data_IF_141962809886
#
_entry.id   IF_141962809886
#
_cell.length_a   1.000
_cell.length_b   1.000
_cell.length_c   1.000
_cell.angle_alpha   90.00
_cell.angle_beta   90.00
_cell.angle_gamma   90.00
#
_symmetry.space_group_name_H-M   'P 1'
#
loop_
_entity.id
_entity.type
_entity.pdbx_description
1 polymer ?
#
# COMPACT_ATOMS: atom_id res chain seq x y z
N UNK A 1 1.01 16.73 -14.77
CA UNK A 1 0.14 16.54 -13.56
C UNK A 1 -0.75 14.99 -13.71
N UNK A 2 -0.18 14.52 -12.05
CA UNK A 2 -1.02 13.85 -12.10
C UNK A 2 -2.06 13.64 -10.84
N UNK A 3 -2.68 12.96 -10.72
CA UNK A 3 -4.27 12.91 -10.11
C UNK A 3 -4.82 11.48 -9.91
N UNK A 4 -5.20 11.26 -9.03
CA UNK A 4 -6.21 10.15 -8.47
C UNK A 4 -7.80 10.63 -8.41
N UNK A 5 -8.16 9.24 -9.09
CA UNK A 5 -9.97 9.44 -9.20
C UNK A 5 -10.70 8.26 -8.93
N UNK A 6 -11.65 8.51 -8.24
CA UNK A 6 -12.43 7.52 -8.15
C UNK A 6 -13.13 6.50 -9.24
N UNK A 7 -13.02 4.63 -8.99
CA UNK A 7 -13.82 4.64 -10.57
C UNK A 7 -14.36 3.26 -9.75
N UNK A 8 -15.80 3.34 -8.86
CA UNK A 8 -16.16 2.31 -8.64
C UNK A 8 -15.57 1.83 -7.43
N UNK A 9 -15.01 0.25 -7.28
CA UNK A 9 -14.27 0.17 -6.13
C UNK A 9 -13.02 0.27 -6.36
N UNK A 10 -12.52 1.03 -7.36
CA UNK A 10 -11.10 0.87 -7.59
C UNK A 10 -10.93 2.34 -7.88
N UNK A 11 -9.00 2.92 -7.96
CA UNK A 11 -8.64 4.10 -8.47
C UNK A 11 -8.18 4.15 -9.36
N UNK A 12 -8.12 5.12 -9.93
CA UNK A 12 -7.31 5.24 -11.31
C UNK A 12 -6.22 6.61 -10.96
N UNK A 13 -4.96 6.42 -11.75
CA UNK A 13 -4.37 7.95 -11.36
C UNK A 13 -3.89 8.27 -13.00
N UNK A 14 -4.04 9.26 -12.92
CA UNK A 14 -4.49 9.99 -14.80
C UNK A 14 -3.43 11.51 -14.85
N UNK A 15 -3.03 11.38 -15.99
CA UNK A 15 -2.35 12.58 -16.49
C UNK A 15 -3.21 13.54 -17.05
N UNK A 16 -2.84 14.85 -17.21
CA UNK A 16 -3.92 16.37 -17.51
C UNK A 16 -4.93 16.23 -18.88
N UNK A 17 -3.85 14.72 -19.69
CA UNK A 17 -4.99 14.37 -20.44
C UNK A 17 -6.19 13.62 -20.42
N UNK A 18 -6.20 12.87 -19.31
CA UNK A 18 -7.35 12.21 -18.92
C UNK A 18 -6.42 10.73 -19.22
N UNK A 19 -5.30 10.16 -19.65
CA UNK A 19 -4.61 9.38 -19.74
C UNK A 19 -4.87 8.36 -18.29
N UNK A 20 -4.76 7.28 -18.18
CA UNK A 20 -4.56 6.11 -17.42
C UNK A 20 -3.15 5.89 -17.03
N UNK A 21 -2.62 6.18 -15.68
CA UNK A 21 -1.33 5.90 -15.81
C UNK A 21 -1.18 4.47 -14.83
N UNK A 22 -1.81 4.99 -13.77
CA UNK A 22 -2.15 3.81 -13.25
C UNK A 22 -3.12 3.53 -12.41
N UNK A 23 -3.22 2.51 -11.52
CA UNK A 23 -4.68 1.85 -10.90
C UNK A 23 -4.22 1.18 -9.71
N UNK A 24 -5.15 1.28 -8.80
CA UNK A 24 -4.73 0.53 -7.57
C UNK A 24 -6.59 0.25 -7.03
N UNK A 25 -6.73 -0.66 -5.73
CA UNK A 25 -7.40 -0.59 -4.95
C UNK A 25 -7.29 -0.07 -3.32
N UNK A 26 -7.94 0.37 -3.29
CA UNK A 26 -7.55 1.38 -1.59
C UNK A 26 -8.53 0.63 -0.37
N UNK A 27 -8.66 0.12 0.61
CA UNK A 27 -10.16 -0.42 1.26
C UNK A 27 -9.78 -0.21 2.77
N UNK A 28 -10.12 0.37 3.40
CA UNK A 28 -10.18 0.65 4.87
C UNK A 28 -11.23 -0.53 5.49
N UNK A 29 -9.86 -1.05 6.76
CA UNK A 29 -11.04 -1.97 7.28
C UNK A 29 -9.64 -3.37 7.54
N UNK A 30 -10.41 -4.37 8.51
CA UNK A 30 -10.03 -5.61 8.58
C UNK A 30 -9.68 -6.55 7.40
N UNK A 31 -8.66 -7.21 6.74
CA UNK A 31 -8.23 -7.86 6.04
C UNK A 31 -7.95 -9.14 6.53
N UNK A 32 -8.94 -10.03 5.71
CA UNK A 32 -8.61 -11.40 6.56
C UNK A 32 -7.20 -12.02 6.54
N UNK A 33 -6.51 -11.75 5.57
CA UNK A 33 -5.09 -12.18 5.32
C UNK A 33 -4.32 -11.34 6.09
N UNK A 34 -4.34 -10.30 6.90
CA UNK A 34 -3.69 -9.73 7.56
C UNK A 34 -3.68 -9.96 9.42
N UNK A 35 -4.54 -11.01 9.33
CA UNK A 35 -5.17 -10.94 10.52
C UNK A 35 -3.72 -11.83 11.22
N UNK A 36 -3.18 -13.05 10.41
CA UNK A 36 -2.13 -13.20 11.09
C UNK A 36 -0.64 -13.12 10.39
N UNK A 37 0.48 -12.99 11.00
CA UNK A 37 1.59 -12.65 10.16
C UNK A 37 3.19 -13.83 10.74
N UNK A 38 3.47 -13.87 9.88
CA UNK A 38 4.89 -14.95 10.23
C UNK A 38 6.13 -14.43 10.41
N UNK A 39 7.13 -14.52 11.01
CA UNK A 39 8.65 -14.21 11.10
C UNK A 39 8.44 -12.82 11.19
N UNK A 40 7.97 -11.89 11.76
CA UNK A 40 8.20 -10.99 11.98
C UNK A 40 6.46 -10.59 12.58
N UNK A 41 6.12 -8.97 13.03
CA UNK A 41 5.38 -8.49 13.34
C UNK A 41 4.64 -7.50 12.86
N UNK A 42 3.39 -6.91 12.70
CA UNK A 42 2.75 -5.69 12.29
C UNK A 42 3.29 -4.47 13.05
N UNK A 43 3.45 -2.91 12.54
CA UNK A 43 4.07 -1.92 13.59
C UNK A 43 3.10 -1.89 13.99
N UNK A 44 2.08 -1.70 14.30
CA UNK A 44 0.92 -1.38 15.54
C UNK A 44 -0.24 -2.67 15.35
N UNK A 45 -1.33 -1.92 16.26
CA UNK A 45 -2.78 -2.40 16.35
C UNK A 45 -3.68 -1.73 15.55
N UNK A 46 -3.63 -0.60 15.24
CA UNK A 46 -4.46 0.75 14.76
C UNK A 46 -4.99 0.48 13.55
N UNK A 47 -6.27 1.17 13.17
CA UNK A 47 -7.04 0.96 11.97
C UNK A 47 -5.86 1.12 10.91
N UNK A 48 -6.07 0.55 9.86
CA UNK A 48 -5.44 0.56 8.63
C UNK A 48 -6.19 0.24 7.39
N UNK A 49 -5.35 1.22 6.12
CA UNK A 49 -6.21 1.07 5.39
C UNK A 49 -5.22 -0.14 4.18
N UNK A 50 -5.51 -0.75 3.10
CA UNK A 50 -4.71 -2.02 2.66
C UNK A 50 -5.20 -1.50 0.74
N UNK A 51 -3.36 -1.41 0.19
CA UNK A 51 -3.63 -1.18 -0.90
C UNK A 51 -3.57 -2.36 -1.51
N UNK A 52 -3.98 -2.70 -2.62
CA UNK A 52 -4.13 -4.38 -3.26
C UNK A 52 -4.12 -3.56 -4.90
N UNK A 53 -3.34 -4.75 -5.93
CA UNK A 53 -3.39 -4.30 -7.25
C UNK A 53 -2.38 -2.86 -7.68
N UNK A 54 -1.74 -2.39 -7.09
CA UNK A 54 -0.97 -1.27 -7.80
C UNK A 54 -0.38 -1.63 -8.56
N UNK A 55 -0.55 -0.68 -9.86
CA UNK A 55 0.29 -1.08 -10.88
C UNK A 55 0.10 0.24 -12.07
N UNK A 56 1.23 0.53 -12.75
CA UNK A 56 1.29 1.49 -13.37
C UNK A 56 1.89 0.94 -15.02
N UNK A 57 1.16 2.06 -15.99
CA UNK A 57 1.57 1.69 -16.93
C UNK A 57 3.39 1.66 -17.62
N UNK A 58 3.84 2.67 -16.84
CA UNK A 58 5.13 2.88 -16.81
C UNK A 58 5.87 4.03 -17.68
N UNK A 59 4.77 4.61 -18.32
CA UNK A 59 4.88 5.58 -19.16
C UNK A 59 5.36 7.11 -18.54
N UNK A 60 5.18 7.24 -17.04
CA UNK A 60 5.63 8.57 -16.61
C UNK A 60 6.22 8.09 -15.48
N UNK A 61 7.13 8.82 -14.62
CA UNK A 61 7.71 8.88 -13.41
C UNK A 61 7.04 8.87 -12.29
N UNK A 62 7.20 8.78 -11.19
CA UNK A 62 6.66 9.03 -9.64
C UNK A 62 4.17 8.56 -9.59
N UNK A 63 4.15 7.77 -10.90
CA UNK A 63 3.44 6.93 -10.75
C UNK A 63 3.06 6.55 -9.32
N UNK A 64 3.55 5.75 -9.24
CA UNK A 64 3.57 5.13 -7.80
C UNK A 64 3.72 5.93 -6.52
N UNK A 65 4.54 6.35 -6.54
CA UNK A 65 4.30 7.22 -5.57
C UNK A 65 2.85 8.85 -4.82
N UNK A 66 2.28 8.81 -6.34
CA UNK A 66 1.00 9.88 -6.73
C UNK A 66 0.09 8.93 -5.47
N UNK A 67 0.09 7.86 -6.59
CA UNK A 67 -1.02 6.78 -5.97
C UNK A 67 -0.59 6.66 -3.94
N UNK A 68 0.21 5.79 -3.72
CA UNK A 68 0.40 5.77 -2.59
C UNK A 68 0.24 7.38 -1.64
N UNK A 69 1.00 8.15 -1.90
CA UNK A 69 0.73 9.65 -1.59
C UNK A 69 -1.05 9.93 -0.98
N UNK A 70 -1.88 9.49 -2.20
CA UNK A 70 -3.01 9.54 -2.27
C UNK A 70 -3.67 8.69 -1.07
N UNK A 71 -3.25 7.76 -1.00
CA UNK A 71 -3.65 6.95 0.10
C UNK A 71 -3.54 7.09 1.56
N UNK A 72 -1.96 7.66 1.75
CA UNK A 72 -1.30 8.18 2.98
C UNK A 72 -2.04 9.16 3.36
N UNK A 73 -2.51 10.23 2.65
CA UNK A 73 -3.43 11.19 2.73
C UNK A 73 -4.46 11.25 3.73
N UNK A 74 -4.98 9.95 3.20
CA UNK A 74 -6.61 9.42 3.62
C UNK A 74 -6.62 8.92 4.95
N UNK A 75 -5.62 8.24 4.68
CA UNK A 75 -5.48 7.10 6.08
C UNK A 75 -3.92 7.13 6.23
N UNK A 76 -2.97 7.75 7.36
CA UNK A 76 -1.96 7.26 7.58
C UNK A 76 -1.50 5.98 8.14
N UNK A 77 -2.11 5.38 8.09
CA UNK A 77 -1.43 3.99 8.38
C UNK A 77 -1.70 3.08 7.36
N UNK A 78 -1.04 2.19 6.88
CA UNK A 78 -1.21 1.85 5.09
C UNK A 78 -0.33 0.42 5.60
N UNK A 79 -1.11 -0.94 4.84
CA UNK A 79 -0.48 -1.95 4.94
C UNK A 79 -0.89 -2.63 3.65
N UNK A 80 0.60 -3.75 2.91
CA UNK A 80 0.63 -3.54 1.69
C UNK A 80 0.80 -4.72 1.96
N UNK A 81 0.77 -5.55 0.47
CA UNK A 81 2.10 -7.13 0.26
C UNK A 81 1.93 -6.94 -1.01
N UNK A 82 2.96 -7.77 -1.21
CA UNK A 82 3.81 -7.99 -2.68
C UNK A 82 4.42 -9.37 -2.74
N UNK A 83 4.51 -10.32 -3.74
CA UNK A 83 5.14 -10.97 -3.85
C UNK A 83 6.28 -11.18 -4.12
N UNK A 84 7.10 -12.36 -3.74
CA UNK A 84 8.94 -12.17 -3.48
C UNK A 84 9.52 -12.11 -4.59
N UNK A 85 8.70 -12.25 -5.56
CA UNK A 85 9.56 -12.36 -7.20
C UNK A 85 8.96 -10.79 -7.20
N UNK A 86 8.37 -10.12 -6.80
CA UNK A 86 7.85 -8.32 -7.47
C UNK A 86 9.42 -7.47 -6.62
N UNK A 87 10.21 -7.73 -7.39
CA UNK A 87 11.58 -6.98 -6.82
C UNK A 87 11.51 -5.50 -7.28
N UNK A 88 10.76 -5.11 -7.82
CA UNK A 88 9.94 -3.87 -8.59
C UNK A 88 9.24 -3.19 -7.06
N UNK A 89 8.35 -3.71 -7.34
CA UNK A 89 7.17 -3.56 -5.97
C UNK A 89 7.81 -3.13 -4.35
N UNK A 90 8.96 -4.39 -4.08
CA UNK A 90 9.80 -4.30 -2.96
C UNK A 90 10.15 -2.77 -2.76
N UNK A 91 10.88 -2.58 -3.68
CA UNK A 91 11.79 -1.36 -3.98
C UNK A 91 10.80 -0.50 -4.48
N UNK A 92 9.85 -0.34 -4.85
CA UNK A 92 8.79 0.65 -4.78
C UNK A 92 8.56 1.31 -3.10
N UNK A 93 8.27 0.27 -2.41
CA UNK A 93 7.62 0.29 -1.18
C UNK A 93 8.37 0.87 -0.32
N UNK A 94 9.57 -0.29 -0.53
CA UNK A 94 10.81 0.20 0.70
C UNK A 94 11.48 1.86 0.43
N UNK A 95 11.55 2.48 -0.89
CA UNK A 95 12.10 3.65 -1.16
C UNK A 95 11.11 4.82 -0.57
N UNK A 96 9.55 4.56 -0.93
CA UNK A 96 8.54 5.50 -0.47
C UNK A 96 8.34 5.29 1.13
N UNK A 97 9.06 4.39 1.78
CA UNK A 97 9.27 4.22 3.67
C UNK A 97 8.57 3.19 3.98
N UNK A 98 7.81 2.59 3.13
CA UNK A 98 7.50 1.27 4.15
C UNK A 98 8.01 0.32 4.81
N UNK A 99 8.25 0.06 6.06
CA UNK A 99 8.72 -1.10 6.64
C UNK A 99 7.99 -2.59 6.88
N UNK A 100 9.55 -3.51 6.08
CA UNK A 100 9.24 -5.61 6.01
C UNK A 100 8.79 -5.45 7.25
N UNK A 101 7.39 -5.96 7.42
CA UNK A 101 6.80 -6.79 8.68
C UNK A 101 6.71 -8.30 9.24
N UNK A 102 7.22 -8.48 7.92
CA UNK A 102 6.70 -10.35 8.18
C UNK A 102 6.39 -11.11 6.32
N UNK A 103 6.05 -11.97 6.80
CA UNK A 103 5.22 -13.38 5.86
C UNK A 103 3.93 -12.91 6.04
N UNK A 104 3.21 -12.86 5.38
CA UNK A 104 1.66 -13.45 4.94
C UNK A 104 1.19 -14.59 3.66
N UNK A 105 -0.09 -15.37 4.30
CA UNK A 105 -0.48 -15.96 3.01
C UNK A 105 -1.60 -15.80 2.83
N UNK A 106 -1.69 -15.34 1.24
CA UNK A 106 -2.87 -15.07 1.05
C UNK A 106 -3.86 -16.48 0.38
N UNK A 107 -4.61 -16.06 0.30
CA UNK A 107 -6.58 -17.11 -0.04
C UNK A 107 -5.94 -18.59 -0.15
N UNK A 108 -5.11 -18.19 -1.77
CA UNK A 108 -4.55 -19.95 -1.90
C UNK A 108 -3.43 -20.40 -1.70
N UNK A 109 -3.26 -19.57 -0.37
CA UNK A 109 -1.51 -20.06 0.14
C UNK A 109 -0.55 -19.73 -0.21
N UNK A 110 -0.52 -18.78 -0.80
CA UNK A 110 0.62 -18.36 -1.48
C UNK A 110 1.33 -17.29 -0.41
N UNK A 111 2.33 -17.14 -0.56
CA UNK A 111 3.36 -16.64 0.65
C UNK A 111 3.42 -15.03 -0.15
N UNK A 112 3.73 -13.95 0.57
CA UNK A 112 3.67 -12.98 0.44
C UNK A 112 4.46 -12.17 1.25
N UNK A 113 5.06 -10.94 1.16
CA UNK A 113 5.89 -10.39 1.90
C UNK A 113 5.00 -8.89 2.73
N UNK A 114 5.09 -9.06 3.76
CA UNK A 114 3.97 -7.99 4.24
C UNK A 114 5.08 -6.47 4.48
N UNK A 115 3.58 -5.13 4.16
CA UNK A 115 4.71 -4.22 4.62
C UNK A 115 3.43 -3.23 5.19
N UNK A 116 4.54 -2.21 6.29
CA UNK A 116 3.22 -1.44 6.74
C UNK A 116 3.73 0.18 6.86
N UNK A 117 3.28 1.35 6.79
CA UNK A 117 3.94 2.43 6.67
C UNK A 117 3.04 3.55 7.85
N UNK A 118 3.29 3.85 8.40
CA UNK A 118 2.61 4.61 9.81
C UNK A 118 2.96 5.91 10.38
N UNK A 119 1.74 6.93 10.05
CA UNK A 119 2.43 7.96 11.39
C UNK A 119 2.02 7.91 12.74
N UNK A 120 0.96 6.59 12.78
CA UNK A 120 0.47 6.32 13.64
C UNK A 120 0.84 5.38 14.68
N UNK A 121 2.01 5.81 15.82
CA UNK A 121 2.15 5.02 16.92
C UNK A 121 1.15 4.17 17.24
N UNK A 122 1.42 2.94 18.32
CA UNK A 122 0.55 2.10 18.87
C UNK A 122 0.22 2.89 20.28
N UNK A 123 -0.02 4.36 20.19
CA UNK A 123 -0.22 4.79 21.81
C UNK A 123 0.26 5.59 22.42
N UNK A 124 1.98 4.91 22.00
CA UNK A 124 3.12 5.48 22.65
C UNK A 124 4.01 6.48 22.23
N UNK A 125 3.40 7.24 21.43
CA UNK A 125 3.93 7.98 20.75
C UNK A 125 3.92 9.33 21.25
N UNK A 126 4.62 10.28 21.51
CA UNK A 126 4.30 11.78 21.97
C UNK A 126 4.41 12.99 21.15
N UNK A 127 3.57 13.34 21.08
CA UNK A 127 3.27 14.37 20.21
C UNK A 127 4.32 15.79 20.70
N UNK A 128 5.13 15.86 19.65
CA UNK A 128 5.77 17.06 19.47
C UNK A 128 5.86 18.25 19.45
#
# INVERSE_FOLDING_TARGET
>A
RQMCIETGHSFVCIDEQGEILGTFCFILGDDPTYQQIYEGTWLNNEPYGVIHRLATNGKQKGVSETCLNWCFERWPNLRVDTHRDNKVMQHILTKYGFQRCGIIYVKNGTERIAYQMTRVSDGTEKLA
#
